data_IF_283723976498
#
_entry.id   IF_283723976498
#
_cell.length_a   1.000
_cell.length_b   1.000
_cell.length_c   1.000
_cell.angle_alpha   90.00
_cell.angle_beta   90.00
_cell.angle_gamma   90.00
#
_symmetry.space_group_name_H-M   'P 1'
#
loop_
_entity.id
_entity.type
_entity.pdbx_description
1 polymer ?
#
# COMPACT_ATOMS: atom_id res chain seq x y z
N UNK A 1 -22.13 3.29 12.85
CA UNK A 1 -21.42 3.10 12.15
C UNK A 1 -21.01 4.26 11.24
N UNK A 2 -20.19 5.05 12.16
CA UNK A 2 -19.95 6.37 10.67
C UNK A 2 -19.04 5.99 9.92
N UNK A 3 -19.32 6.28 8.71
CA UNK A 3 -17.71 6.19 7.84
C UNK A 3 -17.45 7.76 7.73
N UNK A 4 -15.88 8.04 8.02
CA UNK A 4 -15.61 9.58 7.71
C UNK A 4 -15.39 9.49 6.42
N UNK A 5 -16.28 10.13 5.13
CA UNK A 5 -16.34 10.78 4.03
C UNK A 5 -15.16 11.58 4.41
N UNK A 6 -13.81 11.72 3.03
CA UNK A 6 -12.46 12.31 3.34
C UNK A 6 -11.39 12.14 4.18
N UNK A 7 -10.99 10.86 4.65
CA UNK A 7 -10.26 10.23 5.23
C UNK A 7 -8.38 10.45 4.32
N UNK A 8 -7.77 11.50 4.58
CA UNK A 8 -6.54 11.65 4.30
C UNK A 8 -5.54 10.65 4.47
N UNK A 9 -4.81 9.93 3.61
CA UNK A 9 -3.67 8.74 3.74
C UNK A 9 -2.55 8.57 4.91
N UNK A 10 -3.21 9.36 5.73
CA UNK A 10 -2.24 9.58 7.25
C UNK A 10 -2.93 9.66 8.68
N UNK A 11 -4.17 8.69 8.79
CA UNK A 11 -4.25 9.22 10.32
C UNK A 11 -4.08 8.21 10.82
N UNK A 12 -2.91 7.65 11.14
CA UNK A 12 -2.53 7.06 12.54
C UNK A 12 -2.81 7.94 13.67
N UNK A 13 -3.71 7.92 14.65
CA UNK A 13 -3.66 8.89 15.53
C UNK A 13 -2.08 9.51 16.60
N UNK A 14 -1.78 10.25 16.19
CA UNK A 14 -0.43 10.53 16.95
C UNK A 14 -0.11 12.07 16.60
N UNK A 15 -0.48 12.69 17.68
CA UNK A 15 -0.01 14.39 17.14
C UNK A 15 1.51 14.43 16.70
N UNK A 16 2.06 14.51 15.41
CA UNK A 16 3.17 15.24 14.57
C UNK A 16 2.77 16.30 14.17
N UNK A 17 3.97 17.42 14.24
CA UNK A 17 3.41 19.01 13.59
C UNK A 17 2.83 19.10 12.35
N UNK A 18 2.09 19.84 12.10
CA UNK A 18 1.13 20.23 10.83
C UNK A 18 2.23 20.42 9.63
N UNK A 19 3.57 20.26 9.66
CA UNK A 19 4.47 20.21 8.71
C UNK A 19 4.47 18.98 7.89
N UNK A 20 5.01 18.39 9.24
CA UNK A 20 5.56 16.79 9.26
C UNK A 20 4.57 15.97 8.40
N UNK A 21 3.33 16.29 8.55
CA UNK A 21 2.10 15.70 8.48
C UNK A 21 1.74 15.77 6.97
N UNK A 22 2.23 16.80 6.42
CA UNK A 22 1.81 17.46 5.04
C UNK A 22 2.67 16.66 3.93
N UNK A 23 3.84 17.21 4.36
CA UNK A 23 4.93 16.25 3.34
C UNK A 23 4.93 15.39 3.24
N UNK A 24 4.23 14.46 4.30
CA UNK A 24 4.62 12.72 4.63
C UNK A 24 3.01 12.36 3.60
N UNK A 25 1.89 13.11 3.90
CA UNK A 25 0.81 13.04 3.06
C UNK A 25 1.30 12.82 1.31
N UNK A 26 2.11 13.79 0.82
CA UNK A 26 1.98 14.41 -0.43
C UNK A 26 3.44 13.10 -1.06
N UNK A 27 4.27 12.85 -0.11
CA UNK A 27 4.97 11.60 0.19
C UNK A 27 4.05 10.42 -0.59
N UNK A 28 3.47 9.95 0.32
CA UNK A 28 2.15 8.77 0.47
C UNK A 28 1.61 8.39 -0.89
N UNK A 29 0.78 10.21 -1.33
CA UNK A 29 0.10 10.08 -2.70
C UNK A 29 0.74 10.02 -3.86
N UNK A 30 2.11 10.71 -3.51
CA UNK A 30 2.92 9.97 -5.13
C UNK A 30 3.17 9.41 -4.83
N UNK A 31 3.66 7.97 -4.10
CA UNK A 31 3.91 6.81 -3.84
C UNK A 31 2.58 6.09 -4.56
N UNK A 32 1.53 6.60 -4.14
CA UNK A 32 0.14 5.83 -5.11
C UNK A 32 0.03 5.96 -6.03
N UNK A 33 0.03 6.98 -6.91
CA UNK A 33 0.34 7.88 -8.43
C UNK A 33 1.20 6.91 -9.19
N UNK A 34 2.81 6.93 -8.51
CA UNK A 34 3.43 5.94 -8.78
C UNK A 34 3.08 4.78 -9.01
N UNK A 35 2.59 3.98 -8.09
CA UNK A 35 2.52 2.37 -8.03
C UNK A 35 1.46 2.37 -8.83
N UNK A 36 0.32 2.99 -8.85
CA UNK A 36 -1.14 2.87 -10.21
C UNK A 36 0.10 3.01 -11.60
N UNK A 37 1.01 3.87 -12.08
CA UNK A 37 1.34 3.64 -13.34
C UNK A 37 2.24 2.95 -13.80
N UNK A 38 3.01 1.55 -12.45
CA UNK A 38 3.60 1.13 -13.05
C UNK A 38 3.02 -0.24 -12.90
N UNK A 39 1.79 -0.51 -12.32
CA UNK A 39 1.10 -1.14 -12.49
C UNK A 39 0.03 -1.50 -13.85
N UNK A 40 -0.31 -0.32 -14.45
CA UNK A 40 -0.59 -0.23 -15.72
C UNK A 40 0.10 -0.91 -16.60
N UNK A 41 1.36 -0.87 -16.16
CA UNK A 41 1.95 -0.95 -17.23
C UNK A 41 2.75 -2.15 -17.04
N UNK A 42 2.20 -3.45 -16.35
CA UNK A 42 2.48 -4.51 -15.71
C UNK A 42 3.89 -4.63 -14.91
N UNK A 43 4.41 -3.26 -14.40
CA UNK A 43 5.91 -3.38 -13.69
C UNK A 43 4.79 -3.71 -12.11
N UNK A 44 5.89 -4.69 -11.21
CA UNK A 44 5.47 -4.16 -9.55
C UNK A 44 6.61 -3.50 -9.43
N UNK A 45 5.92 -3.60 -8.52
CA UNK A 45 6.41 -2.02 -7.48
C UNK A 45 7.12 -2.32 -6.20
N UNK A 46 8.12 -2.82 -5.36
CA UNK A 46 8.84 -3.00 -4.53
C UNK A 46 9.11 -1.68 -3.07
N UNK A 47 8.57 -1.26 -1.98
CA UNK A 47 8.86 -0.52 -0.69
C UNK A 47 9.51 -0.72 0.08
N UNK A 48 11.02 0.09 0.22
CA UNK A 48 11.90 -1.19 1.34
C UNK A 48 10.96 -0.91 2.62
N UNK A 49 10.77 -2.08 3.19
CA UNK A 49 10.46 -1.87 5.35
C UNK A 49 9.01 -2.07 4.93
N UNK A 50 7.91 -1.92 3.71
CA UNK A 50 6.51 -1.80 3.53
C UNK A 50 5.99 -2.94 3.15
N UNK A 51 6.81 -3.26 1.54
CA UNK A 51 6.04 -4.45 0.84
C UNK A 51 5.84 -4.11 -0.30
N UNK A 52 5.50 -4.46 -1.03
CA UNK A 52 5.68 -4.98 -2.23
C UNK A 52 4.39 -5.02 -3.55
N UNK A 53 4.02 -4.51 -4.60
CA UNK A 53 2.95 -4.34 -5.31
C UNK A 53 3.21 -4.85 -6.42
N UNK A 54 2.42 -5.81 -6.86
CA UNK A 54 1.86 -6.46 -8.45
C UNK A 54 0.69 -6.70 -8.81
N UNK A 55 0.57 -6.86 -10.61
CA UNK A 55 -0.51 -8.01 -10.91
C UNK A 55 -0.38 -9.32 -10.96
N UNK A 56 -1.25 -10.01 -11.40
CA UNK A 56 -1.47 -11.19 -11.91
C UNK A 56 -2.85 -11.69 -12.55
N UNK A 57 -2.63 -12.68 -13.71
CA UNK A 57 -3.68 -13.07 -14.23
C UNK A 57 -4.73 -13.52 -12.91
N UNK A 58 -5.64 -13.16 -13.31
CA UNK A 58 -7.17 -13.99 -12.53
C UNK A 58 -7.91 -14.71 -13.60
N UNK A 59 -8.28 -15.64 -13.59
CA UNK A 59 -9.43 -16.16 -14.45
C UNK A 59 -10.78 -15.69 -13.47
N UNK A 60 -11.71 -15.35 -14.49
CA UNK A 60 -13.41 -14.76 -13.35
C UNK A 60 -14.51 -15.64 -14.44
N UNK A 61 -15.16 -16.65 -13.67
CA UNK A 61 -16.22 -17.11 -14.66
C UNK A 61 -17.39 -16.11 -14.23
N UNK A 62 -18.41 -15.28 -15.29
CA UNK A 62 -18.95 -14.15 -15.74
C UNK A 62 -19.89 -15.05 -16.75
N UNK A 63 -21.39 -14.91 -16.26
CA UNK A 63 -22.26 -16.04 -17.56
C UNK A 63 -21.94 -16.62 -18.12
N UNK A 64 -21.43 -17.43 -18.01
CA UNK A 64 -21.01 -19.26 -18.64
C UNK A 64 -19.52 -18.44 -19.27
N UNK A 65 -18.58 -17.67 -18.88
CA UNK A 65 -17.53 -17.19 -19.78
C UNK A 65 -16.31 -16.78 -18.76
N UNK A 66 -15.03 -17.75 -19.15
CA UNK A 66 -14.30 -17.27 -18.37
C UNK A 66 -13.45 -15.92 -18.99
N UNK A 67 -13.55 -15.05 -17.88
CA UNK A 67 -12.71 -13.62 -18.47
C UNK A 67 -11.41 -13.76 -18.12
N UNK A 68 -10.29 -13.31 -17.86
CA UNK A 68 -8.98 -12.90 -17.53
C UNK A 68 -8.82 -11.73 -17.21
N UNK A 69 -9.09 -11.33 -15.91
CA UNK A 69 -8.90 -9.89 -15.58
C UNK A 69 -7.24 -10.00 -15.30
N UNK A 70 -6.84 -8.72 -14.68
CA UNK A 70 -5.52 -8.47 -14.34
C UNK A 70 -5.84 -8.25 -12.37
N UNK A 71 -6.18 -9.06 -11.71
CA UNK A 71 -5.56 -8.86 -9.94
C UNK A 71 -4.57 -8.44 -9.76
N UNK A 72 -4.79 -6.83 -8.62
CA UNK A 72 -3.63 -6.38 -8.02
C UNK A 72 -3.30 -7.90 -6.90
N UNK A 73 -2.16 -7.58 -6.75
CA UNK A 73 -1.69 -8.39 -4.97
C UNK A 73 -0.88 -7.24 -4.63
N UNK A 74 -1.05 -7.27 -3.18
CA UNK A 74 -0.08 -7.01 -2.62
C UNK A 74 0.60 -8.03 -1.26
N UNK A 75 2.09 -7.61 -1.00
CA UNK A 75 3.12 -8.68 0.05
C UNK A 75 3.41 -7.44 0.72
N UNK A 76 3.23 -7.66 2.36
CA UNK A 76 3.54 -6.74 3.33
C UNK A 76 4.94 -7.45 3.35
N UNK A 77 6.32 -6.50 3.74
CA UNK A 77 7.21 -6.70 3.95
C UNK A 77 7.37 -7.69 5.22
N UNK A 78 8.54 -8.67 4.95
CA UNK A 78 9.39 -9.75 5.84
C UNK A 78 9.45 -9.06 7.56
N UNK A 79 9.39 -7.80 7.39
CA UNK A 79 10.18 -7.43 8.53
C UNK A 79 9.26 -7.15 9.47
N UNK A 80 8.23 -6.59 9.10
CA UNK A 80 6.48 -5.96 9.15
C UNK A 80 5.75 -7.54 9.72
N UNK A 81 5.57 -8.40 8.74
CA UNK A 81 5.56 -9.80 9.31
C UNK A 81 5.91 -10.60 10.65
N UNK A 82 7.55 -10.41 10.30
CA UNK A 82 7.58 -11.76 11.35
C UNK A 82 8.42 -10.56 13.04
N UNK A 83 8.28 -9.56 12.58
CA UNK A 83 8.37 -8.70 13.92
C UNK A 83 6.96 -8.67 14.71
N UNK A 84 5.69 -8.71 14.07
CA UNK A 84 4.64 -8.58 14.86
C UNK A 84 3.91 -9.98 14.67
N UNK A 85 4.18 -11.00 14.09
CA UNK A 85 3.81 -12.47 13.76
C UNK A 85 2.41 -12.10 13.17
N UNK A 86 1.89 -10.73 12.14
CA UNK A 86 1.34 -11.19 11.37
C UNK A 86 1.11 -12.38 10.24
N UNK A 87 -0.11 -12.86 10.15
CA UNK A 87 -0.53 -13.95 9.09
C UNK A 87 -1.22 -13.12 8.52
N UNK A 88 -1.78 -13.46 7.01
CA UNK A 88 -2.55 -12.98 5.50
C UNK A 88 -3.60 -13.65 6.25
N UNK A 89 -5.32 -12.70 6.38
CA UNK A 89 -6.23 -13.15 6.48
C UNK A 89 -6.96 -14.45 5.09
N UNK A 90 -6.20 -13.88 4.06
CA UNK A 90 -6.51 -14.69 2.81
C UNK A 90 -5.29 -15.22 2.60
N UNK A 91 -5.31 -16.32 1.60
CA UNK A 91 -3.94 -16.57 1.26
C UNK A 91 -4.02 -15.80 0.13
N UNK A 92 -2.61 -15.20 0.09
CA UNK A 92 -1.87 -14.29 -0.90
C UNK A 92 -2.02 -15.05 -2.20
N UNK A 93 -2.39 -15.21 -3.03
CA UNK A 93 -2.58 -15.96 -4.55
C UNK A 93 -0.67 -15.82 -4.99
N UNK A 94 -0.08 -16.81 -5.28
CA UNK A 94 1.73 -16.77 -5.68
C UNK A 94 1.94 -15.72 -6.66
N UNK A 95 2.39 -14.70 -6.50
CA UNK A 95 2.95 -14.11 -7.34
C UNK A 95 4.12 -14.38 -7.57
N UNK A 96 4.33 -15.28 -8.36
CA UNK A 96 6.20 -15.07 -9.30
C UNK A 96 6.55 -14.14 -10.00
N UNK A 97 6.99 -13.55 -9.88
CA UNK A 97 7.71 -12.22 -10.72
C UNK A 97 8.84 -11.31 -10.47
N UNK A 98 9.64 -11.10 -11.51
CA UNK A 98 10.83 -10.18 -10.95
C UNK A 98 9.91 -8.55 -10.71
N UNK A 99 10.69 -8.11 -9.21
CA UNK A 99 10.03 -7.10 -8.59
C UNK A 99 11.13 -6.27 -8.84
N UNK A 100 11.19 -5.18 -9.86
CA UNK A 100 12.05 -4.35 -9.93
C UNK A 100 11.75 -2.86 -8.55
N UNK A 101 12.97 -2.84 -8.00
CA UNK A 101 13.35 -1.63 -7.04
C UNK A 101 12.14 -0.28 -7.75
N UNK A 102 11.37 0.21 -7.00
CA UNK A 102 10.87 1.38 -7.51
C UNK A 102 11.96 2.01 -7.93
N UNK A 103 11.61 3.08 -9.07
CA UNK A 103 12.45 3.93 -9.13
C UNK A 103 12.24 5.02 -8.56
N UNK A 104 12.90 5.42 -7.40
CA UNK A 104 12.28 6.32 -5.96
C UNK A 104 12.72 8.09 -6.31
N UNK A 105 12.83 7.92 -7.95
CA UNK A 105 13.44 9.07 -8.27
C UNK A 105 12.38 10.18 -8.39
N UNK A 106 11.12 9.51 -9.22
CA UNK A 106 10.30 10.49 -9.37
C UNK A 106 9.16 10.68 -7.86
N UNK A 107 9.30 9.92 -6.95
CA UNK A 107 8.23 10.35 -6.19
C UNK A 107 9.12 11.81 -5.49
N UNK A 108 10.28 11.82 -4.99
CA UNK A 108 10.66 12.75 -4.36
C UNK A 108 9.98 14.45 -4.86
N UNK A 109 10.13 13.74 -6.54
CA UNK A 109 10.01 15.52 -7.22
C UNK A 109 8.24 15.84 -7.50
N UNK A 110 7.88 14.28 -7.50
CA UNK A 110 6.28 14.76 -7.69
C UNK A 110 5.57 15.24 -6.14
N UNK A 111 6.18 14.97 -5.27
CA UNK A 111 5.53 15.31 -3.59
C UNK A 111 6.60 16.65 -3.89
N UNK A 112 7.23 17.06 -4.12
CA UNK A 112 8.32 18.65 -3.86
C UNK A 112 8.69 18.75 -3.07
N UNK A 113 9.63 17.25 -2.77
CA UNK A 113 10.11 17.33 -1.33
C UNK A 113 11.59 16.59 -1.61
N UNK A 114 12.50 16.99 -0.93
CA UNK A 114 14.35 16.50 -1.00
C UNK A 114 14.13 14.91 -1.14
N UNK A 115 15.04 14.34 -1.19
CA UNK A 115 15.34 12.77 -1.43
C UNK A 115 15.61 12.07 0.34
N UNK A 116 15.74 13.19 0.95
CA UNK A 116 15.96 13.08 2.02
C UNK A 116 14.89 12.82 2.98
N UNK A 117 13.82 13.87 2.68
CA UNK A 117 12.46 13.88 3.09
C UNK A 117 11.72 12.78 3.06
N UNK A 118 11.45 12.46 1.59
CA UNK A 118 10.64 11.53 1.16
C UNK A 118 11.07 10.52 1.66
N UNK A 119 12.64 9.90 2.41
CA UNK A 119 13.14 8.65 2.83
C UNK A 119 12.56 8.85 4.53
N UNK A 120 12.48 10.01 4.56
CA UNK A 120 12.37 10.11 6.65
C UNK A 120 10.72 10.06 6.29
N UNK A 121 9.81 10.25 5.25
CA UNK A 121 8.64 10.48 5.20
C UNK A 121 8.04 8.73 5.12
N UNK A 122 8.47 7.55 4.53
CA UNK A 122 8.37 6.47 4.10
C UNK A 122 8.78 5.86 5.76
N UNK A 123 10.17 5.96 5.75
CA UNK A 123 10.49 5.28 7.30
C UNK A 123 9.66 5.66 8.75
N UNK A 124 9.36 7.29 8.80
CA UNK A 124 8.56 7.44 10.04
C UNK A 124 7.26 6.65 10.07
N UNK A 125 6.16 6.70 8.97
CA UNK A 125 5.76 5.81 8.51
C UNK A 125 5.08 4.48 8.74
N UNK A 126 6.42 3.39 8.50
CA UNK A 126 6.95 2.33 8.34
C UNK A 126 7.10 1.99 10.22
N UNK A 127 7.22 2.78 10.70
CA UNK A 127 8.02 3.10 12.17
C UNK A 127 6.89 3.07 12.77
N UNK A 128 6.21 4.41 12.75
CA UNK A 128 4.25 4.58 12.83
C UNK A 128 3.53 3.50 12.81
N UNK A 129 3.52 2.83 11.74
CA UNK A 129 2.85 1.37 11.87
C UNK A 129 3.51 0.50 12.45
N UNK A 130 4.45 0.42 12.53
CA UNK A 130 5.43 -0.81 13.84
C UNK A 130 4.74 -0.63 14.85
N UNK A 131 4.75 0.32 15.82
CA UNK A 131 4.74 0.89 17.00
C UNK A 131 3.21 0.73 17.59
N UNK A 132 2.14 0.93 16.51
CA UNK A 132 0.52 0.87 16.60
C UNK A 132 0.56 -0.61 16.87
N UNK A 133 1.27 -1.42 16.00
CA UNK A 133 1.12 -2.83 16.09
C UNK A 133 1.58 -3.58 17.22
N UNK A 134 2.70 -3.24 17.59
CA UNK A 134 3.71 -3.27 19.02
C UNK A 134 2.53 -3.37 19.97
N UNK A 135 1.79 -2.14 19.76
CA UNK A 135 0.57 -1.51 21.01
C UNK A 135 -0.65 -2.56 20.74
N UNK A 136 -0.87 -3.42 19.66
CA UNK A 136 -1.74 -3.96 19.52
C UNK A 136 -2.44 -3.00 18.91
N UNK A 137 -2.93 -1.99 18.82
CA UNK A 137 -3.69 -1.30 17.88
C UNK A 137 -4.31 -1.53 16.61
N UNK A 138 -5.46 -1.23 16.31
CA UNK A 138 -5.90 -1.81 14.80
C UNK A 138 -5.43 -1.02 13.88
N UNK A 139 -4.85 -1.22 12.83
CA UNK A 139 -4.37 0.09 11.67
C UNK A 139 -5.32 -0.10 10.53
N UNK A 140 -5.86 0.78 9.61
CA UNK A 140 -5.96 0.98 8.73
C UNK A 140 -5.35 2.12 7.93
N UNK A 141 -4.30 1.54 6.68
CA UNK A 141 -3.25 2.38 6.27
C UNK A 141 -3.97 2.36 4.68
N UNK A 142 -4.16 3.38 4.37
CA UNK A 142 -4.79 3.76 2.74
C UNK A 142 -3.78 4.26 1.61
N UNK A 143 -3.68 3.57 0.96
CA UNK A 143 -3.06 4.22 -0.27
C UNK A 143 -4.43 5.00 -1.16
N UNK A 144 -4.32 5.92 -1.38
CA UNK A 144 -5.17 6.90 -2.21
C UNK A 144 -5.49 6.72 -3.42
N UNK A 145 -6.79 5.83 -3.96
CA UNK A 145 -7.26 5.80 -5.27
C UNK A 145 -6.23 4.23 -5.69
N UNK A 146 -5.86 3.51 -4.59
CA UNK A 146 -5.71 2.23 -4.82
C UNK A 146 -6.36 1.24 -3.78
N UNK A 147 -6.32 1.47 -2.56
CA UNK A 147 -6.55 0.53 -1.21
C UNK A 147 -6.52 0.74 -0.03
N UNK A 148 -7.05 -0.35 0.73
CA UNK A 148 -6.87 0.12 2.42
C UNK A 148 -6.41 -1.17 2.80
N UNK A 149 -5.18 -1.04 3.87
CA UNK A 149 -4.61 -2.27 4.22
C UNK A 149 -5.38 -2.06 5.51
N UNK A 150 -5.81 -3.15 5.54
CA UNK A 150 -6.12 -3.25 7.39
C UNK A 150 -5.65 -4.12 8.35
N UNK A 151 -5.23 -3.72 9.68
CA UNK A 151 -4.15 -5.18 9.89
C UNK A 151 -5.17 -5.11 11.60
N UNK A 152 -5.77 -5.68 12.08
CA UNK A 152 -6.06 -6.50 13.32
C UNK A 152 -5.73 -7.51 13.96
N UNK A 153 -5.46 -7.42 15.12
CA UNK A 153 -4.42 -7.95 16.28
C UNK A 153 -3.46 -8.31 15.42
N UNK A 154 -3.79 -9.71 14.93
CA UNK A 154 -2.42 -10.93 14.53
C UNK A 154 -2.57 -11.06 13.01
N UNK A 155 -3.94 -10.21 12.10
CA UNK A 155 -4.33 -10.71 10.98
C UNK A 155 -4.07 -9.63 10.30
N UNK A 156 -4.06 -9.23 8.74
CA UNK A 156 -4.16 -7.99 7.61
C UNK A 156 -4.73 -8.75 6.80
N UNK A 157 -5.57 -7.44 6.25
CA UNK A 157 -6.42 -8.10 4.91
C UNK A 157 -6.00 -6.43 4.07
N UNK A 158 -6.54 -7.33 2.85
CA UNK A 158 -6.15 -5.86 1.99
C UNK A 158 -7.28 -6.13 0.84
N UNK A 159 -7.84 -4.67 0.54
CA UNK A 159 -8.65 -4.84 -0.08
C UNK A 159 -8.70 -3.47 -1.21
N UNK A 160 -8.32 -3.99 -2.31
CA UNK A 160 -8.57 -2.54 -3.59
C UNK A 160 -9.55 -2.29 -3.66
N UNK A 161 -9.47 -1.17 -3.98
CA UNK A 161 -10.74 -0.09 -4.60
C UNK A 161 -11.10 -1.04 -5.81
N UNK A 162 -12.47 -0.75 -6.10
CA UNK A 162 -13.13 -1.71 -7.90
C UNK A 162 -12.51 -0.38 -8.73
N UNK A 163 -12.88 0.36 -8.73
CA UNK A 163 -12.21 1.51 -10.12
C UNK A 163 -10.58 1.58 -10.27
N UNK A 164 -10.00 1.35 -9.33
CA UNK A 164 -8.75 0.54 -9.25
C UNK A 164 -8.34 -0.70 -10.12
N UNK A 165 -9.22 -1.62 -9.45
CA UNK A 165 -9.31 -3.15 -10.61
C UNK A 165 -9.55 -3.11 -11.99
N UNK A 166 -10.70 -2.55 -11.98
CA UNK A 166 -10.96 -2.08 -13.96
C UNK A 166 -10.06 -1.27 -13.98
N UNK A 167 -9.20 -0.45 -13.61
CA UNK A 167 -7.94 0.00 -14.58
C UNK A 167 -7.45 -0.47 -14.83
N UNK A 168 -7.17 -1.57 -14.30
CA UNK A 168 -5.79 -2.63 -14.51
C UNK A 168 -6.53 -4.04 -15.74
N UNK A 169 -7.32 -3.43 -16.25
CA UNK A 169 -8.08 -4.65 -16.87
C UNK A 169 -7.59 -4.36 -18.48
#
# INVERSE_FOLDING_TARGET
>A
MSFCEDGSAAECASKLTDTDTRERVAVWDAVAACIQEQLMVQKGVWIPTFGSFNTISKDVETEGRTVTLRWPVFKLARNLLAKHRLTPKKESLPAHMELEPMKFSNVATIANVTWQKRRACVQSTVSLLSSCLQNGQNVAFVLKGIRVLFIDRLTFDMKFYYDFVEKLS
#
